data_IF_974651064519
#
_entry.id   IF_974651064519
#
_cell.length_a   1.000
_cell.length_b   1.000
_cell.length_c   1.000
_cell.angle_alpha   90.00
_cell.angle_beta   90.00
_cell.angle_gamma   90.00
#
_symmetry.space_group_name_H-M   'P 1'
#
loop_
_entity.id
_entity.type
_entity.pdbx_description
1 polymer ?
#
# COMPACT_ATOMS: atom_id res chain seq x y z
N UNK A 1 -62.27 13.35 11.19
CA UNK A 1 -60.83 12.92 11.65
C UNK A 1 -60.22 11.61 11.23
N UNK A 2 -59.94 11.70 9.35
CA UNK A 2 -59.89 10.56 8.46
C UNK A 2 -58.93 11.59 7.34
N UNK A 3 -58.29 12.59 7.45
CA UNK A 3 -58.11 13.37 6.36
C UNK A 3 -56.26 13.64 6.91
N UNK A 4 -56.31 13.44 8.17
CA UNK A 4 -55.09 13.84 8.62
C UNK A 4 -53.92 12.89 9.36
N UNK A 5 -54.39 11.47 9.39
CA UNK A 5 -53.62 10.12 9.15
C UNK A 5 -52.72 9.86 8.23
N UNK A 6 -53.20 10.56 6.67
CA UNK A 6 -52.31 9.70 5.46
C UNK A 6 -51.32 10.34 4.99
N UNK A 7 -51.28 12.09 5.87
CA UNK A 7 -49.52 12.64 5.65
C UNK A 7 -48.45 12.47 6.16
N UNK A 8 -48.37 11.16 7.22
CA UNK A 8 -47.48 10.99 8.49
C UNK A 8 -47.00 9.72 7.69
N UNK A 9 -47.20 8.96 7.05
CA UNK A 9 -46.49 7.87 6.33
C UNK A 9 -45.02 8.06 5.00
N UNK A 10 -45.63 9.03 4.67
CA UNK A 10 -44.72 9.56 3.90
C UNK A 10 -43.07 10.04 3.94
N UNK A 11 -42.53 10.24 5.10
CA UNK A 11 -41.43 10.66 5.86
C UNK A 11 -40.80 9.82 6.26
N UNK A 12 -40.72 8.36 6.12
CA UNK A 12 -39.61 7.44 6.62
C UNK A 12 -39.38 6.94 5.50
N UNK A 13 -39.27 6.79 4.46
CA UNK A 13 -38.59 6.19 3.29
C UNK A 13 -36.97 6.59 2.74
N UNK A 14 -36.64 7.41 3.67
CA UNK A 14 -35.23 7.96 2.97
C UNK A 14 -33.67 8.56 3.78
N UNK A 15 -33.77 6.62 3.93
CA UNK A 15 -32.81 6.48 5.00
C UNK A 15 -31.47 5.68 4.53
N UNK A 16 -31.28 5.09 3.30
CA UNK A 16 -30.44 4.44 2.38
C UNK A 16 -30.29 5.14 1.07
N UNK A 17 -29.94 6.48 0.99
CA UNK A 17 -29.38 6.24 -0.35
C UNK A 17 -27.88 6.24 -0.35
N UNK A 18 -27.11 5.30 -0.77
CA UNK A 18 -25.43 5.52 -0.83
C UNK A 18 -25.14 6.93 -0.80
N UNK A 19 -24.64 7.41 -0.82
CA UNK A 19 -23.20 8.46 -1.15
C UNK A 19 -22.05 7.78 -1.45
N UNK A 20 -22.38 7.50 -2.49
CA UNK A 20 -21.14 6.51 -3.42
C UNK A 20 -20.41 7.51 -4.07
N UNK A 21 -21.13 8.65 -4.90
CA UNK A 21 -20.54 9.60 -5.68
C UNK A 21 -19.53 10.47 -5.57
N UNK A 22 -19.34 10.95 -4.21
CA UNK A 22 -18.00 11.66 -3.96
C UNK A 22 -16.76 10.91 -3.80
N UNK A 23 -17.02 9.79 -3.76
CA UNK A 23 -15.55 9.01 -3.71
C UNK A 23 -15.05 8.83 -5.58
N UNK A 24 -15.83 9.44 -6.18
CA UNK A 24 -15.01 8.73 -7.69
C UNK A 24 -14.73 9.90 -8.32
N UNK A 25 -15.30 11.29 -7.91
CA UNK A 25 -14.67 12.52 -8.33
C UNK A 25 -13.86 12.81 -7.90
N UNK A 26 -12.69 12.22 -7.06
CA UNK A 26 -11.37 12.82 -6.18
C UNK A 26 -9.89 12.36 -7.16
N UNK A 27 -10.43 10.83 -7.77
CA UNK A 27 -9.61 10.27 -8.59
C UNK A 27 -8.70 11.26 -9.48
N UNK A 28 -7.56 12.16 -9.10
CA UNK A 28 -6.34 12.64 -9.89
C UNK A 28 -5.83 11.71 -10.98
N UNK A 29 -5.40 11.76 -11.99
CA UNK A 29 -4.70 10.96 -12.45
C UNK A 29 -3.20 11.21 -11.67
N UNK A 30 -2.70 9.76 -11.85
CA UNK A 30 -1.32 9.48 -10.53
C UNK A 30 -0.32 10.01 -11.55
N UNK A 31 0.15 11.43 -11.70
CA UNK A 31 1.32 11.35 -12.62
C UNK A 31 2.93 10.41 -12.21
N UNK A 32 2.56 9.87 -13.13
CA UNK A 32 3.97 8.61 -12.93
C UNK A 32 5.14 9.87 -13.76
N UNK A 33 5.75 10.42 -13.42
CA UNK A 33 6.97 11.10 -13.67
C UNK A 33 8.47 9.80 -13.58
N UNK A 34 9.44 9.84 -14.39
CA UNK A 34 10.80 9.26 -14.09
C UNK A 34 11.13 9.42 -12.63
N UNK A 35 10.95 10.41 -12.12
CA UNK A 35 11.51 9.80 -10.73
C UNK A 35 10.24 10.12 -9.49
N UNK A 36 9.23 9.89 -9.82
CA UNK A 36 7.88 9.30 -9.27
C UNK A 36 7.39 8.22 -9.54
N UNK A 37 8.18 6.83 -9.74
CA UNK A 37 8.39 5.58 -10.54
C UNK A 37 7.15 4.82 -9.49
N UNK A 38 6.31 5.29 -8.45
CA UNK A 38 5.69 4.77 -7.97
C UNK A 38 4.36 5.35 -7.88
N UNK A 39 3.20 4.29 -8.00
CA UNK A 39 2.05 4.50 -8.02
C UNK A 39 1.64 3.95 -6.43
N UNK A 40 1.44 5.37 -6.17
CA UNK A 40 1.07 5.20 -4.56
C UNK A 40 -0.04 4.25 -3.49
N UNK A 41 0.16 3.52 -4.13
CA UNK A 41 -1.74 2.46 -3.89
C UNK A 41 -1.17 1.81 -2.20
N UNK A 42 -0.64 2.41 -1.64
CA UNK A 42 0.19 1.85 0.05
C UNK A 42 -1.13 2.56 0.62
N UNK A 43 -1.77 1.41 1.02
CA UNK A 43 -2.63 1.91 2.22
C UNK A 43 -2.05 1.80 4.00
N UNK A 44 -1.95 3.04 4.64
CA UNK A 44 -0.73 2.69 5.98
C UNK A 44 -1.56 1.97 7.08
N UNK A 45 -2.70 1.73 6.99
CA UNK A 45 -3.36 0.97 7.58
C UNK A 45 -3.47 -0.58 7.75
N UNK A 46 -3.33 -0.89 6.22
CA UNK A 46 -2.96 -2.03 5.65
C UNK A 46 -1.69 -2.80 5.93
N UNK A 47 -1.08 -3.88 7.06
CA UNK A 47 -0.34 -4.83 7.71
C UNK A 47 0.30 -5.21 6.08
N UNK A 48 -0.53 -6.11 5.07
CA UNK A 48 -0.21 -6.56 3.68
C UNK A 48 0.89 -5.49 2.87
N UNK A 49 0.37 -4.30 2.95
CA UNK A 49 0.75 -3.20 2.22
C UNK A 49 2.22 -3.10 3.03
N UNK A 50 2.53 -2.64 4.30
CA UNK A 50 4.05 -2.66 5.09
C UNK A 50 4.65 -3.73 4.51
N UNK A 51 4.52 -5.00 4.45
CA UNK A 51 5.10 -6.72 3.97
C UNK A 51 5.67 -6.23 2.49
N UNK A 52 4.56 -5.93 1.90
CA UNK A 52 4.86 -6.11 0.64
C UNK A 52 5.58 -4.76 -0.34
N UNK A 53 5.70 -3.57 0.60
CA UNK A 53 6.74 -1.87 0.17
C UNK A 53 7.78 -2.98 0.80
N UNK A 54 8.29 -3.20 2.28
CA UNK A 54 9.34 -3.64 2.77
C UNK A 54 9.97 -5.07 1.92
N UNK A 55 9.50 -5.70 1.18
CA UNK A 55 9.93 -6.97 0.16
C UNK A 55 10.55 -6.37 -0.72
N UNK A 56 9.48 -4.92 -1.60
CA UNK A 56 10.10 -4.62 -2.67
C UNK A 56 11.44 -3.54 -2.27
N UNK A 57 11.68 -2.73 -1.66
CA UNK A 57 12.41 -2.72 -0.69
C UNK A 57 13.76 -3.31 -0.99
N UNK A 58 13.57 -4.36 -0.23
CA UNK A 58 15.04 -5.32 0.35
C UNK A 58 14.95 -6.16 -1.15
N UNK A 59 14.38 -6.12 -2.11
CA UNK A 59 14.36 -6.99 -3.72
C UNK A 59 15.36 -5.76 -4.96
N UNK A 60 14.37 -4.41 -4.49
CA UNK A 60 15.34 -3.68 -5.69
C UNK A 60 15.76 -2.23 -4.81
N UNK A 61 15.78 -2.13 -3.98
CA UNK A 61 16.42 -1.16 -2.74
C UNK A 61 17.05 -1.19 -1.95
N UNK A 62 17.87 -2.17 -1.75
CA UNK A 62 18.38 -2.69 -0.69
C UNK A 62 19.12 -2.04 0.09
N UNK A 63 20.05 -0.77 -0.50
CA UNK A 63 21.07 0.09 -0.47
C UNK A 63 20.53 1.14 0.56
N UNK A 64 19.15 1.43 0.21
CA UNK A 64 18.46 3.03 1.05
C UNK A 64 17.42 1.98 1.49
N UNK A 65 17.44 1.26 2.48
CA UNK A 65 16.30 0.65 3.42
C UNK A 65 15.84 1.31 4.67
N UNK A 66 16.81 2.04 5.39
CA UNK A 66 16.32 3.56 6.53
C UNK A 66 15.80 4.57 5.25
N UNK A 67 16.29 5.19 4.88
CA UNK A 67 15.73 6.49 3.42
C UNK A 67 14.32 5.70 3.58
N UNK A 68 13.89 4.61 3.02
CA UNK A 68 12.72 4.55 2.36
C UNK A 68 11.77 3.71 3.45
N UNK A 69 11.93 3.10 4.38
CA UNK A 69 11.32 2.99 5.71
C UNK A 69 11.16 4.51 6.64
N UNK A 70 12.09 5.64 6.65
CA UNK A 70 11.88 6.49 6.99
C UNK A 70 10.21 7.40 5.94
N UNK A 71 10.81 7.44 4.54
CA UNK A 71 9.99 8.15 3.55
C UNK A 71 8.16 7.20 4.09
N UNK A 72 8.51 5.80 4.43
CA UNK A 72 6.90 5.46 4.28
C UNK A 72 6.79 6.29 5.61
N UNK A 73 7.12 6.09 7.00
CA UNK A 73 6.45 6.47 8.61
C UNK A 73 6.41 8.01 8.10
N UNK A 74 6.68 8.66 7.56
CA UNK A 74 6.36 9.89 7.35
C UNK A 74 5.34 10.14 6.37
N UNK A 75 5.16 9.56 5.33
CA UNK A 75 3.78 9.37 4.69
C UNK A 75 3.08 9.22 5.75
N UNK A 76 3.32 8.11 6.11
CA UNK A 76 1.79 7.16 6.92
C UNK A 76 1.54 8.14 8.57
N UNK A 77 2.48 9.78 8.30
CA UNK A 77 2.33 10.04 9.99
C UNK A 77 2.89 9.50 11.44
N UNK A 78 3.65 8.10 11.06
CA UNK A 78 4.01 7.10 11.97
C UNK A 78 3.89 6.10 11.48
N UNK A 79 4.36 4.60 12.69
CA UNK A 79 4.29 3.71 12.26
C UNK A 79 3.82 2.66 13.89
N UNK A 80 2.97 1.52 13.49
CA UNK A 80 3.15 0.70 15.08
C UNK A 80 4.33 -0.03 14.73
N UNK A 81 4.27 -0.85 16.24
CA UNK A 81 5.17 -1.70 16.26
C UNK A 81 5.05 -3.08 15.01
N UNK A 82 3.65 -3.99 15.06
CA UNK A 82 3.25 -4.62 13.86
C UNK A 82 3.37 -3.83 12.23
N UNK A 83 3.09 -2.52 12.16
CA UNK A 83 3.61 -2.01 10.90
C UNK A 83 5.13 -2.41 10.56
N UNK A 84 5.95 -1.97 11.92
CA UNK A 84 7.68 -1.99 11.40
C UNK A 84 7.71 -3.42 10.94
N UNK A 85 6.99 -4.55 12.11
CA UNK A 85 8.03 -5.69 12.17
C UNK A 85 7.33 -5.91 10.53
N UNK A 86 6.26 -5.95 10.23
CA UNK A 86 5.36 -6.32 8.52
C UNK A 86 6.91 -6.06 7.31
N UNK A 87 7.00 -4.62 7.68
CA UNK A 87 7.58 -4.36 6.43
C UNK A 87 9.27 -4.93 6.40
N UNK A 88 9.68 -5.10 8.13
CA UNK A 88 11.68 -5.99 8.29
C UNK A 88 11.21 -6.88 7.80
N UNK A 89 9.91 -7.89 8.29
CA UNK A 89 9.64 -9.10 7.73
C UNK A 89 9.91 -9.61 5.57
N UNK A 90 9.25 -8.45 5.26
CA UNK A 90 9.49 -8.16 4.30
C UNK A 90 10.84 -8.06 2.94
N UNK A 91 11.69 -6.92 3.54
CA UNK A 91 12.81 -6.57 3.34
C UNK A 91 13.26 -7.29 3.48
N UNK A 92 13.10 -8.42 4.83
CA UNK A 92 14.54 -9.74 4.49
C UNK A 92 13.89 -10.49 3.81
N UNK A 93 12.95 -10.70 3.62
CA UNK A 93 12.10 -11.98 2.37
C UNK A 93 13.03 -11.60 1.15
N UNK A 94 12.66 -10.18 0.60
CA UNK A 94 13.25 -9.40 -0.68
C UNK A 94 14.95 -9.30 -0.85
N UNK A 95 15.71 -9.12 0.37
CA UNK A 95 16.96 -9.03 0.27
C UNK A 95 17.33 -10.65 -0.27
N UNK A 96 16.88 -11.43 0.60
CA UNK A 96 17.93 -13.01 0.48
C UNK A 96 17.38 -13.27 -0.41
N UNK A 97 16.64 -13.07 -1.82
CA UNK A 97 16.27 -13.44 -3.11
C UNK A 97 17.47 -12.60 -3.97
N UNK A 98 17.60 -11.55 -3.83
CA UNK A 98 18.77 -10.79 -4.17
C UNK A 98 20.00 -11.64 -4.06
N UNK A 99 20.43 -12.03 -2.88
CA UNK A 99 21.67 -12.73 -2.71
C UNK A 99 21.51 -14.04 -3.10
N UNK A 100 20.53 -14.90 -3.17
CA UNK A 100 20.42 -16.22 -3.73
C UNK A 100 20.83 -16.08 -5.61
N UNK A 101 20.15 -14.91 -5.93
CA UNK A 101 20.16 -14.46 -7.24
C UNK A 101 21.44 -14.49 -7.81
N UNK A 102 22.60 -13.59 -6.92
CA UNK A 102 23.74 -13.25 -6.92
C UNK A 102 24.35 -14.60 -7.11
N UNK A 103 24.39 -14.95 -5.88
CA UNK A 103 25.35 -16.39 -5.71
C UNK A 103 25.32 -17.38 -6.96
N UNK A 104 23.67 -17.68 -7.71
CA UNK A 104 23.64 -18.55 -8.88
C UNK A 104 23.80 -18.14 -9.99
N UNK A 105 24.06 -16.43 -10.15
CA UNK A 105 24.99 -16.34 -11.54
C UNK A 105 26.31 -16.57 -11.71
N UNK A 106 26.78 -16.24 -10.30
CA UNK A 106 28.49 -16.63 -9.76
C UNK A 106 29.17 -17.94 -10.55
N UNK A 107 28.27 -18.51 -9.34
CA UNK A 107 28.18 -20.23 -9.61
C UNK A 107 28.18 -20.75 -11.29
N UNK A 108 27.24 -19.95 -11.70
CA UNK A 108 26.95 -20.59 -13.40
C UNK A 108 28.04 -20.18 -13.57
N UNK A 109 28.73 -19.18 -13.93
CA UNK A 109 30.22 -18.73 -14.57
C UNK A 109 31.53 -19.28 -14.14
N UNK A 110 31.46 -19.30 -13.17
CA UNK A 110 32.88 -20.25 -13.13
C UNK A 110 32.54 -21.71 -13.46
N UNK A 111 31.36 -22.11 -13.36
CA UNK A 111 31.39 -23.75 -14.06
C UNK A 111 31.35 -23.45 -15.77
N UNK A 112 31.85 -22.31 -16.39
CA UNK A 112 31.58 -21.98 -17.79
C UNK A 112 33.56 -21.73 -17.98
N UNK A 113 34.04 -21.68 -17.40
CA UNK A 113 35.15 -21.45 -17.69
C UNK A 113 35.93 -22.35 -16.97
#
# INVERSE_FOLDING_TARGET
>A
MKKLILSIIILTLTACVQTQEEILSSRSPISVNGHIKRLNTIACQDIDDWYLDGYRVGKDFSTYRENQLSQRIQFCGGTTSAQREAWDKGYSAGYKKVEKQYKKSKKSRKSRK
#
